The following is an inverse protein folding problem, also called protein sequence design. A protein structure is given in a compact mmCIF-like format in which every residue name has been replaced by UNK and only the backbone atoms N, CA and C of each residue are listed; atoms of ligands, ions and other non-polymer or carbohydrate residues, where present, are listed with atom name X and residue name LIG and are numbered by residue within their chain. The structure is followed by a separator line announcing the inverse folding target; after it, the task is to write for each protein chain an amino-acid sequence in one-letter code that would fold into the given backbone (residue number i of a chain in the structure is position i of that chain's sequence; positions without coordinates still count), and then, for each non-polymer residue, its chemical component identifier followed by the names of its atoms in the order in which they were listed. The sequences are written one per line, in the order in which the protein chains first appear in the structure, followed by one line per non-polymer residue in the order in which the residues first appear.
data_IF_825843161049
#
_entry.id   IF_825843161049
#
_cell.length_a   1.000
_cell.length_b   1.000
_cell.length_c   1.000
_cell.angle_alpha   90.00
_cell.angle_beta   90.00
_cell.angle_gamma   90.00
#
_symmetry.space_group_name_H-M   'P 1'
#
loop_
_entity.id
_entity.type
_entity.pdbx_description
1 polymer ?
#
# COMPACT_ATOMS: atom_id res chain seq x y z
N UNK A 1 4.84 19.46 -12.56
CA UNK A 1 5.63 17.84 -11.72
C UNK A 1 5.75 16.98 -12.64
N UNK A 2 6.96 15.77 -12.18
CA UNK A 2 7.13 14.76 -13.54
C UNK A 2 5.74 13.48 -12.49
N UNK A 3 5.06 13.04 -13.46
CA UNK A 3 4.33 12.33 -13.38
C UNK A 3 4.80 10.39 -14.02
N UNK A 4 4.33 9.00 -13.69
CA UNK A 4 4.52 8.41 -14.20
C UNK A 4 2.96 7.72 -14.71
N UNK A 5 2.68 8.31 -16.31
CA UNK A 5 1.53 8.14 -16.55
C UNK A 5 1.01 6.98 -17.69
N UNK A 6 -0.19 6.25 -17.61
CA UNK A 6 -0.53 5.48 -18.19
C UNK A 6 -1.48 6.42 -19.08
N UNK A 7 -1.26 6.19 -20.64
CA UNK A 7 -1.74 7.13 -21.71
C UNK A 7 -3.01 6.01 -22.35
N UNK A 8 -2.32 4.47 -22.42
CA UNK A 8 -2.78 3.72 -23.32
C UNK A 8 -2.70 2.25 -22.02
N UNK A 9 -3.59 1.46 -22.36
CA UNK A 9 -3.44 0.29 -21.31
C UNK A 9 -2.68 -0.67 -21.94
N UNK A 10 -1.63 -1.20 -20.86
CA UNK A 10 -1.14 -2.31 -21.72
C UNK A 10 -0.06 -2.60 -20.43
N UNK A 11 1.41 -3.47 -21.14
CA UNK A 11 2.40 -3.84 -20.00
C UNK A 11 2.86 -2.74 -19.61
N UNK A 12 3.68 -2.94 -18.74
CA UNK A 12 4.16 -1.62 -17.48
C UNK A 12 5.67 -0.54 -18.77
N UNK A 13 5.61 -1.21 -19.56
CA UNK A 13 6.95 -0.67 -20.49
C UNK A 13 6.53 0.86 -21.70
N UNK A 14 4.76 0.73 -21.31
CA UNK A 14 3.79 1.77 -22.00
C UNK A 14 3.91 2.75 -21.10
N UNK A 15 4.30 2.91 -20.04
CA UNK A 15 4.39 4.15 -19.17
C UNK A 15 5.15 4.79 -19.37
N UNK A 16 4.62 6.03 -19.26
CA UNK A 16 5.66 7.24 -19.88
C UNK A 16 5.83 8.35 -19.30
N UNK A 17 7.10 8.73 -18.41
CA UNK A 17 7.11 10.11 -17.54
C UNK A 17 6.58 11.48 -18.50
N UNK A 18 5.79 11.97 -18.01
CA UNK A 18 5.34 13.30 -18.08
C UNK A 18 5.66 14.20 -17.47
N UNK A 19 5.47 15.66 -17.52
CA UNK A 19 5.37 16.75 -17.31
C UNK A 19 3.95 16.92 -17.37
N UNK A 20 3.42 17.07 -16.15
CA UNK A 20 1.99 17.86 -15.35
C UNK A 20 2.39 18.75 -14.79
N UNK A 21 1.10 19.35 -14.51
CA UNK A 21 0.68 20.58 -13.86
C UNK A 21 0.34 19.98 -11.93
N UNK A 22 1.18 21.10 -11.19
CA UNK A 22 0.99 20.83 -9.92
C UNK A 22 -0.42 20.71 -9.29
N UNK A 23 -0.96 20.00 -8.36
CA UNK A 23 -2.02 19.30 -8.14
C UNK A 23 -2.52 21.08 -7.41
N UNK A 24 -3.28 21.24 -7.35
CA UNK A 24 -4.03 22.34 -6.72
C UNK A 24 -4.28 21.91 -5.63
N UNK A 25 -4.44 22.75 -4.23
CA UNK A 25 -5.13 22.54 -3.15
C UNK A 25 -6.59 22.67 -2.76
N UNK A 26 -7.61 21.60 -2.09
CA UNK A 26 -8.74 21.54 -2.12
C UNK A 26 -9.10 21.64 -0.87
N UNK A 27 -10.18 22.20 -0.08
CA UNK A 27 -10.30 22.25 1.69
C UNK A 27 -10.33 21.17 2.40
N UNK A 28 -10.71 19.60 1.59
CA UNK A 28 -10.62 18.39 2.46
C UNK A 28 -9.18 17.71 2.05
N UNK A 29 -8.14 18.51 1.51
CA UNK A 29 -6.98 17.12 1.06
C UNK A 29 -5.71 17.93 1.41
N UNK A 30 -4.82 17.65 1.73
CA UNK A 30 -3.29 17.93 2.14
C UNK A 30 -2.54 17.25 0.26
N UNK A 31 -1.57 18.30 -0.02
CA UNK A 31 -0.63 17.84 -0.91
C UNK A 31 0.90 17.48 -0.50
N UNK A 32 1.09 16.24 -0.78
CA UNK A 32 2.15 15.40 -0.03
C UNK A 32 3.21 15.39 -1.07
N UNK A 33 4.56 16.10 -1.17
CA UNK A 33 5.73 16.11 -1.87
C UNK A 33 6.00 14.49 -1.51
N UNK A 34 6.16 13.71 -2.49
CA UNK A 34 6.61 12.53 -2.40
C UNK A 34 7.73 11.84 -1.85
N UNK A 35 8.32 11.15 -1.13
CA UNK A 35 9.15 10.20 -0.87
C UNK A 35 10.02 9.05 -1.09
N UNK A 36 8.42 8.41 -1.25
CA UNK A 36 8.74 6.28 -1.41
C UNK A 36 7.07 6.36 -1.71
N UNK A 37 7.29 5.38 -3.01
CA UNK A 37 5.54 5.03 -3.29
C UNK A 37 5.90 3.10 -3.32
N UNK A 38 5.11 2.52 -2.54
CA UNK A 38 5.08 1.42 -3.27
C UNK A 38 4.11 0.62 -4.67
N UNK A 39 4.50 -0.34 -5.44
CA UNK A 39 4.20 -1.30 -5.98
C UNK A 39 3.73 -2.22 -6.00
N UNK A 40 2.18 -2.43 -5.89
CA UNK A 40 1.24 -3.06 -5.97
C UNK A 40 0.59 -4.11 -6.84
N UNK A 41 0.14 -5.50 -6.81
CA UNK A 41 -0.38 -5.70 -7.61
C UNK A 41 -1.55 -5.17 -8.52
N UNK A 42 -2.58 -5.01 -8.06
CA UNK A 42 -3.49 -3.65 -8.26
C UNK A 42 -3.13 -3.14 -9.43
N UNK A 43 -1.90 -2.28 -9.16
CA UNK A 43 -1.23 -1.32 -10.14
C UNK A 43 -1.04 -1.89 -11.44
N UNK A 44 -0.33 -3.20 -11.34
CA UNK A 44 -0.30 -3.37 -12.39
C UNK A 44 -1.71 -3.93 -13.30
N UNK A 45 -2.51 -4.70 -12.52
CA UNK A 45 -3.98 -4.73 -13.20
C UNK A 45 -4.16 -3.91 -14.00
N UNK A 46 -4.44 -2.61 -13.27
CA UNK A 46 -5.16 -1.11 -13.71
C UNK A 46 -4.38 -0.86 -14.81
N UNK A 47 -3.19 -1.05 -15.07
CA UNK A 47 -2.19 -0.45 -16.29
C UNK A 47 -2.78 -1.30 -17.01
N UNK A 48 -3.10 -2.82 -17.40
CA UNK A 48 -3.51 -3.31 -17.99
C UNK A 48 -5.09 -3.62 -18.32
N UNK A 49 -6.03 -2.97 -17.57
CA UNK A 49 -6.66 -2.99 -17.72
C UNK A 49 -8.20 -3.82 -17.22
N UNK A 50 -7.17 -4.78 -16.29
CA UNK A 50 -7.38 -6.06 -15.92
C UNK A 50 -7.90 -6.14 -14.47
N UNK A 51 -8.18 -4.79 -13.75
CA UNK A 51 -8.66 -4.21 -12.33
C UNK A 51 -10.01 -4.17 -12.49
N UNK A 52 -10.73 -4.11 -11.34
CA UNK A 52 -12.36 -4.08 -11.50
C UNK A 52 -12.88 -2.70 -11.45
N UNK A 53 -11.89 -2.00 -11.19
CA UNK A 53 -11.89 -0.56 -11.15
C UNK A 53 -10.93 0.21 -12.36
N UNK A 54 -11.26 0.90 -13.80
CA UNK A 54 -10.92 1.42 -14.40
C UNK A 54 -11.10 2.48 -14.52
N UNK A 55 -9.74 3.65 -14.17
CA UNK A 55 -9.73 5.06 -14.58
C UNK A 55 -9.85 5.19 -15.86
N UNK A 56 -10.03 6.90 -16.04
CA UNK A 56 -10.34 7.31 -17.59
C UNK A 56 -8.54 7.40 -17.79
N UNK A 57 -8.36 7.24 -19.06
CA UNK A 57 -7.05 7.45 -18.99
C UNK A 57 -6.70 9.01 -19.74
N UNK A 58 -5.78 9.91 -19.57
CA UNK A 58 -4.29 9.41 -19.34
C UNK A 58 -4.24 9.11 -17.66
N UNK A 59 -4.01 8.57 -16.55
CA UNK A 59 -4.17 8.24 -15.44
C UNK A 59 -2.81 7.80 -14.84
N UNK A 60 -2.06 8.72 -13.38
CA UNK A 60 -0.93 8.19 -13.17
C UNK A 60 -1.46 6.64 -12.11
N UNK A 61 -0.77 5.64 -11.64
CA UNK A 61 -0.94 4.49 -10.88
C UNK A 61 -0.54 4.48 -9.77
N UNK A 62 -0.54 4.17 -9.04
CA UNK A 62 0.12 3.95 -7.31
C UNK A 62 -1.12 4.16 -6.48
N UNK A 63 -1.30 3.06 -5.78
CA UNK A 63 -2.32 3.03 -4.58
C UNK A 63 -1.74 3.67 -3.45
N UNK A 64 -0.12 3.76 -3.24
CA UNK A 64 0.13 4.54 -1.78
C UNK A 64 1.29 4.99 -1.64
N UNK A 65 1.83 6.12 -0.92
CA UNK A 65 3.16 6.77 -0.50
C UNK A 65 3.21 7.00 0.29
N UNK A 66 4.44 7.80 0.66
CA UNK A 66 5.13 8.39 1.44
C UNK A 66 5.56 9.84 1.31
N UNK A 67 5.90 10.50 2.54
CA UNK A 67 5.96 12.12 2.34
C UNK A 67 6.07 12.49 3.24
N UNK A 68 6.11 14.05 2.84
CA UNK A 68 6.00 15.78 3.36
C UNK A 68 5.03 16.02 3.30
N UNK A 69 3.89 16.39 3.71
CA UNK A 69 3.35 17.55 3.88
C UNK A 69 3.60 19.16 3.39
N UNK A 70 3.06 19.90 2.15
CA UNK A 70 3.82 21.06 1.71
C UNK A 70 2.28 21.82 1.66
N UNK A 71 1.17 21.32 1.51
CA UNK A 71 0.26 22.07 1.54
C UNK A 71 -1.15 21.45 2.50
N UNK A 72 -1.82 22.30 3.54
CA UNK A 72 -3.14 21.86 3.64
C UNK A 72 -4.24 22.93 3.23
N UNK A 73 -5.25 21.86 3.07
CA UNK A 73 -6.77 22.67 2.73
C UNK A 73 -7.79 22.90 4.12
N UNK A 74 -8.54 24.14 3.99
CA UNK A 74 -8.64 24.95 5.07
C UNK A 74 -9.15 24.00 5.85
N UNK A 75 -10.09 23.24 5.75
CA UNK A 75 -10.81 22.02 6.94
C UNK A 75 -10.08 21.17 7.19
N UNK A 76 -8.41 21.34 6.82
CA UNK A 76 -7.85 20.31 7.63
C UNK A 76 -7.44 20.68 8.64
N UNK A 77 -7.28 19.91 9.96
CA UNK A 77 -7.48 20.32 11.40
C UNK A 77 -6.45 19.58 12.22
N UNK A 78 -5.72 18.69 11.52
CA UNK A 78 -5.55 17.59 12.71
C UNK A 78 -3.74 17.12 11.77
N UNK A 79 -3.89 17.79 10.93
CA UNK A 79 -1.99 17.96 9.39
C UNK A 79 -1.94 18.96 9.18
N UNK A 80 -0.30 18.99 9.44
CA UNK A 80 0.16 20.56 8.90
C UNK A 80 1.48 20.17 7.54
N UNK A 81 1.52 21.58 7.53
CA UNK A 81 2.92 21.38 6.74
C UNK A 81 4.52 21.21 7.17
N UNK A 82 4.81 19.97 6.60
CA UNK A 82 6.18 19.48 7.46
C UNK A 82 6.10 18.43 7.82
N UNK A 83 4.26 17.68 8.04
CA UNK A 83 4.28 16.49 8.46
C UNK A 83 4.99 15.43 7.82
N UNK A 84 5.40 14.53 8.24
CA UNK A 84 6.00 13.11 7.67
C UNK A 84 4.51 12.60 8.00
N UNK A 85 4.25 11.80 6.79
CA UNK A 85 3.07 10.86 6.44
C UNK A 85 2.77 9.89 5.64
N UNK A 86 2.27 8.59 5.63
CA UNK A 86 1.83 8.03 4.53
C UNK A 86 0.54 8.51 4.27
N UNK A 87 0.35 7.42 3.21
CA UNK A 87 -1.28 8.01 2.63
C UNK A 87 -2.15 6.83 1.82
N UNK A 88 -3.11 6.56 1.43
CA UNK A 88 -3.85 5.26 0.54
C UNK A 88 -4.37 6.52 -0.29
N UNK A 89 -4.10 6.27 -1.63
CA UNK A 89 -4.51 7.14 -2.76
C UNK A 89 -5.40 6.98 -3.55
N UNK A 90 -5.56 5.14 -3.61
CA UNK A 90 -6.20 4.33 -4.85
C UNK A 90 -5.27 4.78 -5.81
N UNK A 91 -4.82 5.83 -6.26
CA UNK A 91 -4.00 6.19 -7.67
C UNK A 91 -3.38 7.31 -7.55
N UNK A 92 -2.21 7.81 -8.52
CA UNK A 92 -1.70 9.00 -8.36
C UNK A 92 -0.63 8.85 -7.32
N UNK A 93 0.04 7.99 -7.15
CA UNK A 93 1.06 7.49 -6.01
C UNK A 93 2.42 7.98 -7.12
N UNK A 94 2.40 7.81 -8.27
CA UNK A 94 3.84 7.71 -8.78
C UNK A 94 3.66 9.15 -9.95
N UNK A 95 3.54 10.09 -8.69
CA UNK A 95 4.47 11.57 -8.99
C UNK A 95 4.83 11.87 -7.74
N UNK A 96 5.37 13.13 -8.04
CA UNK A 96 6.14 14.40 -7.51
C UNK A 96 5.59 14.93 -6.39
N UNK A 97 4.48 15.37 -6.38
CA UNK A 97 3.02 15.40 -5.65
C UNK A 97 1.81 15.05 -5.80
N UNK A 98 1.20 14.63 -4.59
CA UNK A 98 0.34 13.90 -4.46
C UNK A 98 -0.62 14.55 -3.76
N UNK A 99 -2.12 14.68 -4.49
CA UNK A 99 -3.30 15.35 -3.82
C UNK A 99 -4.14 14.47 -2.58
N UNK A 100 -4.11 14.41 -1.72
CA UNK A 100 -4.60 13.37 -0.92
C UNK A 100 -5.87 13.64 0.10
N UNK A 101 -6.68 12.61 0.13
CA UNK A 101 -7.93 13.62 0.85
C UNK A 101 -7.41 13.43 2.60
N UNK A 102 -7.73 14.17 3.61
CA UNK A 102 -7.18 13.74 4.90
C UNK A 102 -7.58 12.93 5.58
N UNK A 103 -8.39 11.89 5.11
CA UNK A 103 -8.78 10.52 5.90
C UNK A 103 -8.22 9.83 5.36
N UNK A 104 -7.37 9.55 4.27
CA UNK A 104 -6.75 8.96 3.60
C UNK A 104 -4.76 8.61 4.23
N UNK A 105 -4.99 10.18 5.14
CA UNK A 105 -3.39 10.18 5.16
C UNK A 105 -3.30 10.42 7.14
N UNK A 106 -1.80 9.30 6.75
CA UNK A 106 -1.06 9.23 8.76
C UNK A 106 -0.16 9.55 8.80
N UNK A 107 0.20 10.08 10.09
CA UNK A 107 1.27 10.88 10.46
C UNK A 107 2.31 9.38 10.73
N UNK A 108 3.22 9.54 10.62
CA UNK A 108 4.45 8.09 10.74
C UNK A 108 5.18 8.92 11.71
N UNK A 109 6.11 8.16 12.59
CA UNK A 109 7.18 7.96 13.68
C UNK A 109 8.56 9.13 12.78
N UNK A 110 9.34 9.97 13.31
CA UNK A 110 10.76 10.04 13.22
C UNK A 110 11.65 9.25 12.49
N UNK A 111 11.54 7.88 13.48
CA UNK A 111 12.07 6.50 13.31
C UNK A 111 11.73 6.03 12.29
N UNK A 112 10.91 6.24 11.51
CA UNK A 112 10.50 5.34 10.60
C UNK A 112 10.76 5.70 8.81
N UNK A 113 11.40 4.93 8.37
CA UNK A 113 11.93 5.33 7.14
C UNK A 113 10.49 5.88 5.74
N UNK A 114 10.81 6.49 5.15
CA UNK A 114 9.49 6.91 3.70
C UNK A 114 9.48 5.56 3.34
N UNK A 115 10.67 4.54 2.83
CA UNK A 115 9.89 3.47 2.04
C UNK A 115 8.88 2.70 2.85
N UNK A 116 9.59 2.38 4.15
CA UNK A 116 9.02 1.42 5.18
C UNK A 116 7.47 1.82 5.22
N UNK A 117 7.21 3.11 5.33
CA UNK A 117 6.07 3.77 5.62
C UNK A 117 5.11 3.61 4.64
N UNK A 118 5.52 3.95 2.99
CA UNK A 118 4.85 3.64 1.88
C UNK A 118 4.56 2.50 1.83
N UNK A 119 4.99 1.27 2.48
CA UNK A 119 5.04 -0.42 1.90
C UNK A 119 3.48 -0.93 2.87
N UNK A 120 3.59 0.04 4.12
CA UNK A 120 2.33 -0.51 4.86
C UNK A 120 0.55 -0.37 4.45
N UNK A 121 0.12 0.77 4.18
CA UNK A 121 -1.12 0.91 3.62
C UNK A 121 -1.92 -0.46 3.12
N UNK A 122 -1.24 -0.51 1.87
CA UNK A 122 -2.19 -1.88 0.93
C UNK A 122 -1.91 -3.03 2.13
N UNK A 123 -0.71 -3.47 2.15
CA UNK A 123 -0.49 -5.32 2.54
C UNK A 123 -0.74 -5.14 3.80
N UNK A 124 -0.46 -4.39 5.18
CA UNK A 124 -0.56 -4.66 6.77
C UNK A 124 -2.20 -4.23 6.65
N UNK A 125 -2.48 -3.00 5.83
CA UNK A 125 -4.01 -2.65 6.54
C UNK A 125 -5.02 -2.92 5.37
N UNK A 126 -4.51 -3.70 4.35
CA UNK A 126 -5.31 -5.05 4.09
C UNK A 126 -5.51 -6.37 4.88
N UNK A 127 -4.52 -6.73 5.11
CA UNK A 127 -4.49 -7.94 6.11
C UNK A 127 -4.93 -7.82 8.08
N UNK A 128 -5.26 -6.79 8.48
CA UNK A 128 -5.40 -6.25 9.45
C UNK A 128 -6.60 -5.95 9.31
N UNK A 129 -7.47 -5.45 8.35
CA UNK A 129 -8.67 -5.61 8.10
C UNK A 129 -9.67 -6.82 7.87
N UNK A 130 -8.72 -7.30 7.18
CA UNK A 130 -9.28 -9.25 6.85
C UNK A 130 -9.09 -9.75 8.50
N UNK A 131 -8.39 -9.74 9.18
CA UNK A 131 -8.35 -10.62 10.22
C UNK A 131 -9.39 -10.27 11.11
N UNK A 132 -8.61 -8.66 11.59
CA UNK A 132 -10.14 -7.91 12.69
C UNK A 132 -11.43 -7.80 12.90
N UNK A 133 -11.19 -6.92 11.24
CA UNK A 133 -12.62 -6.94 11.03
C UNK A 133 -13.57 -7.86 10.33
N UNK A 134 -13.11 -8.88 9.53
CA UNK A 134 -13.92 -10.07 8.76
C UNK A 134 -13.68 -11.02 9.45
N UNK A 135 -12.64 -11.65 9.86
CA UNK A 135 -11.97 -13.03 10.29
C UNK A 135 -12.75 -12.81 11.79
N UNK A 136 -12.55 -12.01 12.14
CA UNK A 136 -12.63 -11.89 13.76
C UNK A 136 -11.81 -13.00 14.32
N UNK A 137 -10.46 -12.42 13.94
CA UNK A 137 -9.70 -13.45 14.54
C UNK A 137 -8.84 -13.47 15.97
N UNK A 138 -9.28 -14.44 17.22
CA UNK A 138 -8.89 -14.80 18.07
C UNK A 138 -7.44 -15.22 18.55
N UNK A 139 -7.33 -14.71 19.87
CA UNK A 139 -6.07 -15.70 20.67
C UNK A 139 -5.87 -16.99 20.73
N UNK A 140 -5.13 -18.01 19.90
CA UNK A 140 -5.19 -18.81 20.63
C UNK A 140 -5.96 -19.93 19.16
N UNK A 141 -6.66 -19.40 18.15
CA UNK A 141 -6.99 -19.40 17.21
C UNK A 141 -5.99 -20.38 16.22
N UNK A 142 -6.11 -21.31 14.84
CA UNK A 142 -5.27 -21.51 14.03
C UNK A 142 -5.65 -20.88 12.57
N UNK A 143 -4.36 -20.38 12.11
CA UNK A 143 -4.45 -19.37 11.14
C UNK A 143 -3.77 -20.21 9.99
N UNK A 144 -4.54 -20.28 8.92
CA UNK A 144 -4.13 -20.69 7.74
C UNK A 144 -4.12 -19.26 6.58
N UNK A 145 -2.74 -19.26 6.04
CA UNK A 145 -2.19 -18.37 4.99
C UNK A 145 -1.76 -18.90 3.84
N UNK A 146 -2.57 -18.52 2.73
CA UNK A 146 -2.43 -19.24 1.17
C UNK A 146 -1.65 -17.90 0.76
N UNK A 147 -0.69 -17.97 -0.25
CA UNK A 147 0.34 -16.74 -0.81
C UNK A 147 0.90 -16.58 0.25
N UNK A 148 1.52 -17.27 1.11
CA UNK A 148 2.05 -16.60 2.63
C UNK A 148 2.78 -15.50 2.33
N UNK A 149 3.89 -15.96 1.59
CA UNK A 149 5.52 -15.38 0.86
C UNK A 149 4.85 -13.83 -0.10
N UNK A 150 3.86 -13.62 -0.34
CA UNK A 150 3.45 -12.65 -0.68
C UNK A 150 3.22 -11.03 -0.14
N UNK A 151 3.15 -9.99 -0.65
CA UNK A 151 3.01 -9.00 0.08
C UNK A 151 1.87 -9.00 1.44
N UNK A 152 0.93 -9.30 0.84
CA UNK A 152 -0.27 -9.20 1.79
C UNK A 152 -0.44 -10.67 2.90
N UNK A 153 0.60 -11.86 1.99
CA UNK A 153 0.88 -12.69 3.06
C UNK A 153 1.38 -12.83 3.84
N UNK A 154 2.61 -12.43 3.36
CA UNK A 154 3.71 -12.52 4.72
C UNK A 154 2.89 -11.23 5.81
N UNK A 155 2.39 -9.75 5.45
CA UNK A 155 1.62 -9.09 6.19
C UNK A 155 0.60 -9.77 7.67
N UNK A 156 0.02 -10.85 6.76
CA UNK A 156 -0.93 -11.78 7.42
C UNK A 156 -0.29 -12.38 8.64
N UNK A 157 1.17 -13.29 7.86
CA UNK A 157 1.80 -14.31 8.77
C UNK A 157 1.89 -13.30 10.26
N UNK A 158 2.67 -12.09 9.87
CA UNK A 158 3.22 -11.15 11.32
C UNK A 158 1.86 -10.74 12.00
N UNK A 159 0.91 -10.40 11.42
CA UNK A 159 -0.12 -9.65 12.36
C UNK A 159 -0.75 -10.49 12.91
N UNK A 160 -1.22 -11.76 12.43
CA UNK A 160 -1.93 -13.26 12.25
C UNK A 160 -0.98 -13.80 13.90
N UNK A 161 0.33 -13.63 13.95
CA UNK A 161 1.41 -13.89 15.09
C UNK A 161 1.38 -13.06 15.97
N UNK A 162 1.29 -11.68 15.59
CA UNK A 162 1.44 -10.70 16.63
C UNK A 162 -0.40 -10.77 17.63
N UNK A 163 -1.05 -11.30 16.53
CA UNK A 163 -2.63 -11.34 17.43
C UNK A 163 -2.59 -12.72 18.31
N UNK A 164 -2.23 -13.54 18.83
CA UNK A 164 -1.54 -14.43 19.13
C UNK A 164 -2.28 -15.90 18.46
N UNK A 165 -2.19 -16.12 17.38
CA UNK A 165 -2.90 -17.11 16.30
C UNK A 165 -1.67 -18.05 16.59
N UNK A 166 -2.14 -19.14 16.32
CA UNK A 166 -0.97 -20.42 15.17
C UNK A 166 -1.12 -20.64 13.91
N UNK A 167 -0.09 -19.66 13.18
CA UNK A 167 0.00 -19.59 11.78
C UNK A 167 0.40 -20.47 11.36
N UNK A 168 -0.30 -21.57 10.03
CA UNK A 168 0.29 -21.89 9.27
C UNK A 168 0.47 -21.51 7.75
N UNK A 169 1.65 -21.43 7.13
CA UNK A 169 1.74 -20.35 6.01
C UNK A 169 2.29 -21.69 4.86
N UNK A 170 1.36 -21.34 3.85
CA UNK A 170 1.35 -22.33 2.29
C UNK A 170 1.68 -21.27 1.10
N UNK A 171 2.85 -21.70 0.64
CA UNK A 171 3.72 -21.11 -0.01
C UNK A 171 4.17 -22.40 -1.72
N UNK A 172 4.72 -21.63 -3.06
CA UNK A 172 4.67 -22.51 -3.52
C UNK A 172 5.96 -23.39 -3.94
N UNK A 173 7.34 -22.46 -2.36
CA UNK A 173 8.66 -23.60 -2.77
C UNK A 173 9.07 -23.28 -1.44
N UNK A 174 10.02 -24.31 -1.25
CA UNK A 174 10.43 -24.18 0.49
C UNK A 174 11.43 -22.76 0.42
N UNK A 175 11.91 -22.24 -0.38
CA UNK A 175 12.25 -20.98 0.14
C UNK A 175 11.36 -19.96 0.75
N UNK A 176 10.10 -20.12 -0.25
CA UNK A 176 9.16 -19.13 0.34
C UNK A 176 8.46 -19.36 1.40
N UNK A 177 8.01 -21.08 1.55
CA UNK A 177 7.61 -21.72 3.25
C UNK A 177 8.89 -20.66 4.46
N UNK A 178 10.16 -21.25 3.96
CA UNK A 178 11.00 -20.89 5.03
C UNK A 178 11.11 -19.30 5.34
N UNK A 179 11.31 -18.30 4.54
CA UNK A 179 10.60 -17.12 4.00
C UNK A 179 9.80 -16.93 5.78
N UNK A 180 8.46 -17.37 4.91
CA UNK A 180 7.23 -17.07 6.32
C UNK A 180 7.48 -17.64 7.55
N UNK A 181 7.96 -18.58 7.77
CA UNK A 181 8.55 -19.32 8.90
C UNK A 181 9.63 -18.18 9.72
N UNK A 182 10.38 -17.75 9.02
CA UNK A 182 11.51 -16.74 9.54
C UNK A 182 10.16 -15.43 9.80
N UNK A 183 9.58 -15.24 9.33
CA UNK A 183 8.40 -13.82 10.05
C UNK A 183 7.29 -14.84 10.85
N UNK A 184 7.62 -15.62 11.51
CA UNK A 184 7.05 -15.71 12.94
C UNK A 184 5.40 -17.02 12.22
N UNK A 185 5.66 -17.83 11.00
CA UNK A 185 4.42 -18.29 10.63
C UNK A 185 5.37 -19.83 11.98
N UNK A 186 4.41 -20.42 12.60
CA UNK A 186 4.29 -21.51 13.26
C UNK A 186 4.74 -22.94 12.62
N UNK A 187 4.19 -23.07 11.38
CA UNK A 187 4.41 -24.20 10.45
C UNK A 187 4.28 -23.80 9.04
N UNK A 188 5.25 -24.13 7.81
CA UNK A 188 4.22 -24.40 6.54
C UNK A 188 4.72 -25.19 5.76
N UNK A 189 3.89 -25.75 4.51
CA UNK A 189 4.38 -26.20 3.74
C UNK A 189 4.02 -26.30 1.97
N UNK A 190 4.49 -26.89 1.28
CA UNK A 190 4.27 -26.23 -0.11
C UNK A 190 3.10 -26.93 -1.07
N UNK A 191 2.86 -26.20 -1.26
CA UNK A 191 1.10 -26.38 -1.84
C UNK A 191 1.57 -25.77 -3.64
N UNK A 192 0.43 -26.59 -4.72
CA UNK A 192 1.50 -26.31 -6.30
C UNK A 192 0.06 -24.87 -6.74
#
# INVERSE_FOLDING_TARGET
MKSLQCIELGPPDKLQIKEVLDPQIIPDHVIIENKAASVNFPDVLMIQGLYQFQPELPFSPGGECSGIIVSVGENVKNLKVGDRVFAMTGLGAFCEKILAPKHSVVKIPDSMSFETAAALPMTYGTSLYALKQRANLKEGETLLVLGAAGGVGLATVELGKAMGAKVIAAASTQEKVDLCLKHGADEGFIYP
#
